data_IF_702717188595
#
_entry.id   IF_702717188595
#
_cell.length_a   1.000
_cell.length_b   1.000
_cell.length_c   1.000
_cell.angle_alpha   90.00
_cell.angle_beta   90.00
_cell.angle_gamma   90.00
#
_symmetry.space_group_name_H-M   'P 1'
#
loop_
_entity.id
_entity.type
_entity.pdbx_description
1 polymer ?
#
# COMPACT_ATOMS: atom_id res chain seq x y z
N UNK A 1 -6.72 0.97 19.37
CA UNK A 1 -6.96 0.35 18.16
C UNK A 1 -5.56 -0.18 17.66
N UNK A 2 -5.42 -1.55 19.00
CA UNK A 2 -3.90 -2.59 18.84
C UNK A 2 -3.49 -3.01 17.49
N UNK A 3 -4.13 -2.74 16.20
CA UNK A 3 -4.02 -3.43 15.30
C UNK A 3 -3.28 -2.76 14.04
N UNK A 4 -3.71 -1.14 14.05
CA UNK A 4 -3.12 -0.41 13.16
C UNK A 4 -1.70 0.71 14.17
N UNK A 5 -0.61 0.53 13.34
CA UNK A 5 0.24 1.40 13.41
C UNK A 5 1.44 2.66 12.98
N UNK A 6 1.78 3.53 13.33
CA UNK A 6 2.13 4.65 12.43
C UNK A 6 3.78 4.87 12.72
N UNK A 7 4.49 5.67 11.98
CA UNK A 7 5.84 5.96 12.28
C UNK A 7 5.65 6.90 11.11
N UNK A 8 6.82 8.53 11.83
CA UNK A 8 7.35 9.53 11.09
C UNK A 8 8.75 9.13 10.76
N UNK A 9 9.45 9.21 9.79
CA UNK A 9 10.87 9.27 9.36
C UNK A 9 11.09 10.41 8.49
N UNK A 10 12.35 10.75 8.78
CA UNK A 10 13.14 11.83 8.25
C UNK A 10 13.29 11.32 6.47
N UNK A 11 14.22 11.79 5.57
CA UNK A 11 14.77 11.44 4.58
C UNK A 11 15.86 10.82 4.22
N UNK A 12 16.72 10.57 5.78
CA UNK A 12 17.77 9.40 6.42
C UNK A 12 17.05 7.85 6.78
N UNK A 13 15.79 7.87 6.58
CA UNK A 13 14.96 6.56 7.10
C UNK A 13 14.72 6.58 8.50
N UNK A 14 15.34 8.05 9.19
CA UNK A 14 15.71 7.73 10.65
C UNK A 14 13.74 7.86 11.03
N UNK A 15 13.43 7.48 12.54
CA UNK A 15 11.92 7.38 12.98
C UNK A 15 12.44 8.87 13.93
N UNK A 16 11.34 9.64 13.35
CA UNK A 16 10.83 10.70 14.47
C UNK A 16 10.06 10.60 15.39
N UNK A 17 9.18 9.87 15.04
CA UNK A 17 8.02 9.71 16.12
C UNK A 17 7.45 8.05 15.11
N UNK A 18 6.91 7.44 16.66
CA UNK A 18 6.27 6.15 16.35
C UNK A 18 5.14 6.18 17.11
N UNK A 19 3.56 4.92 16.92
CA UNK A 19 2.76 5.46 17.62
C UNK A 19 3.12 3.94 18.88
N UNK A 20 2.38 3.86 20.16
CA UNK A 20 2.76 3.36 21.26
C UNK A 20 2.56 1.60 20.52
N UNK A 21 1.86 0.79 19.93
CA UNK A 21 1.80 -0.04 19.20
C UNK A 21 2.89 -0.64 18.12
N UNK A 22 4.08 -0.03 17.97
CA UNK A 22 5.55 0.16 17.19
C UNK A 22 6.24 -0.68 18.58
N UNK A 23 6.47 0.00 20.18
CA UNK A 23 7.36 -0.04 20.92
C UNK A 23 7.21 -1.65 20.94
N UNK A 24 6.83 -2.66 21.16
CA UNK A 24 6.25 -3.34 20.93
C UNK A 24 6.89 -4.51 20.14
N UNK A 25 6.79 -4.36 19.09
CA UNK A 25 7.32 -4.66 17.61
C UNK A 25 8.95 -4.30 17.80
N UNK A 26 9.37 -3.42 18.00
CA UNK A 26 11.10 -2.79 18.28
C UNK A 26 11.55 -3.39 19.76
N UNK A 27 10.85 -4.29 20.25
CA UNK A 27 11.41 -4.56 21.32
C UNK A 27 11.81 -3.01 22.61
N UNK A 28 11.23 -2.48 22.28
CA UNK A 28 12.05 -0.73 22.73
C UNK A 28 10.88 -1.29 24.53
N UNK A 29 11.48 -0.40 25.10
CA UNK A 29 10.77 0.21 26.18
C UNK A 29 9.61 1.00 26.16
N UNK A 30 9.76 2.20 25.24
CA UNK A 30 9.41 3.31 25.39
C UNK A 30 9.12 3.84 23.59
N UNK A 31 8.51 4.65 23.28
CA UNK A 31 8.48 5.13 21.70
C UNK A 31 9.91 5.45 21.37
N UNK A 32 9.93 7.07 22.40
CA UNK A 32 11.36 7.79 22.55
C UNK A 32 12.47 7.10 22.30
N UNK A 33 12.90 5.76 22.46
CA UNK A 33 13.89 5.09 22.15
C UNK A 33 14.25 4.48 21.22
N UNK A 34 13.57 4.96 19.94
CA UNK A 34 13.58 4.70 18.25
C UNK A 34 13.43 6.03 17.73
N UNK A 35 13.87 7.21 18.20
CA UNK A 35 14.18 8.37 17.51
C UNK A 35 15.31 8.42 17.17
N UNK A 36 15.73 8.77 15.85
CA UNK A 36 17.18 8.99 15.37
C UNK A 36 17.20 7.54 15.24
N UNK A 37 17.23 6.13 15.14
CA UNK A 37 17.29 4.62 15.00
C UNK A 37 16.69 4.89 13.46
N UNK A 38 17.22 3.82 12.45
CA UNK A 38 16.78 3.48 11.21
C UNK A 38 16.35 1.84 11.32
N UNK A 39 15.61 1.55 10.59
CA UNK A 39 14.87 0.22 10.90
C UNK A 39 16.01 -1.28 10.90
N UNK A 40 17.24 -1.26 10.28
CA UNK A 40 17.95 -1.98 10.37
C UNK A 40 18.52 -1.83 11.85
N UNK A 41 18.13 -1.33 12.93
CA UNK A 41 18.89 -0.95 14.13
C UNK A 41 17.60 -1.29 14.84
N UNK A 42 16.60 -1.65 14.55
CA UNK A 42 15.17 -2.12 15.21
C UNK A 42 15.03 -3.15 14.50
N UNK A 43 14.86 -4.15 13.52
CA UNK A 43 14.54 -5.20 13.08
C UNK A 43 15.30 -6.18 12.50
N UNK A 44 14.95 -7.43 12.19
CA UNK A 44 15.77 -7.90 11.08
C UNK A 44 16.28 -7.77 9.80
N UNK A 45 17.46 -7.79 9.83
CA UNK A 45 17.96 -7.18 8.42
C UNK A 45 16.91 -7.05 7.09
N UNK A 46 16.56 -8.56 7.03
CA UNK A 46 15.29 -9.02 5.62
C UNK A 46 13.99 -7.97 5.41
N UNK A 47 14.13 -7.77 6.94
CA UNK A 47 12.55 -6.60 6.50
C UNK A 47 13.32 -5.49 6.67
N UNK A 48 13.99 -5.13 7.49
CA UNK A 48 14.99 -3.60 7.85
C UNK A 48 15.12 -3.39 5.88
N UNK A 49 15.70 -4.18 5.15
CA UNK A 49 16.20 -4.04 3.88
C UNK A 49 14.74 -3.84 3.31
N UNK A 50 13.77 -4.36 3.46
CA UNK A 50 12.30 -4.01 2.45
C UNK A 50 11.70 -2.60 2.72
N UNK A 51 11.55 -2.54 4.17
CA UNK A 51 10.83 -1.04 4.65
C UNK A 51 12.02 0.04 4.02
N UNK A 52 13.34 -0.32 4.40
CA UNK A 52 14.02 1.13 3.25
C UNK A 52 13.98 1.00 1.64
N UNK A 53 13.69 -0.01 1.42
CA UNK A 53 13.56 0.15 -0.31
C UNK A 53 12.36 1.14 -0.70
N UNK A 54 11.35 0.90 0.24
CA UNK A 54 10.04 1.00 0.07
C UNK A 54 10.07 2.78 0.42
N UNK A 55 11.12 3.09 1.93
CA UNK A 55 10.97 4.37 2.37
C UNK A 55 12.07 5.27 0.51
N UNK A 56 12.70 4.32 -0.16
CA UNK A 56 13.57 5.19 -1.42
C UNK A 56 12.51 5.28 -2.37
N UNK A 57 11.81 4.55 -2.76
CA UNK A 57 10.83 3.95 -3.72
C UNK A 57 9.86 5.66 -3.19
N UNK A 58 9.48 6.11 -2.18
CA UNK A 58 8.52 7.08 -1.95
C UNK A 58 9.53 8.44 -1.75
N UNK A 59 10.72 8.50 -1.61
CA UNK A 59 11.60 9.77 -1.81
C UNK A 59 12.35 9.75 -3.11
N UNK A 60 12.70 8.88 -3.92
CA UNK A 60 13.18 9.23 -5.53
C UNK A 60 12.39 9.21 -6.03
N UNK A 61 11.15 8.19 -6.73
CA UNK A 61 10.35 7.70 -7.24
C UNK A 61 9.02 8.95 -6.99
N UNK A 62 8.56 9.42 -5.67
CA UNK A 62 8.05 9.99 -5.74
C UNK A 62 6.63 9.21 -5.62
N UNK A 63 6.42 8.43 -5.27
CA UNK A 63 5.41 7.34 -5.86
C UNK A 63 5.28 7.09 -4.37
N UNK A 64 4.21 7.16 -3.62
CA UNK A 64 3.84 6.44 -2.37
C UNK A 64 3.22 5.32 -2.62
N UNK A 65 3.84 4.08 -1.66
CA UNK A 65 3.58 3.19 -1.01
C UNK A 65 2.24 2.23 -0.32
N UNK A 66 1.36 1.79 -1.74
CA UNK A 66 -0.52 1.28 -1.23
C UNK A 66 -0.56 0.08 -0.52
N UNK A 67 -1.16 0.13 0.12
CA UNK A 67 -1.49 -1.75 0.76
C UNK A 67 -0.68 -2.81 0.08
N UNK A 68 0.71 -2.71 0.41
CA UNK A 68 1.75 -3.56 0.21
C UNK A 68 1.49 -4.46 1.25
N UNK A 69 1.53 -5.53 1.11
CA UNK A 69 1.20 -6.88 2.21
C UNK A 69 2.98 -7.39 2.01
N UNK A 70 3.09 -6.73 3.47
CA UNK A 70 4.80 -6.91 3.97
C UNK A 70 4.86 -7.81 5.87
N UNK A 71 6.06 -8.54 5.63
CA UNK A 71 6.39 -9.52 6.61
C UNK A 71 6.34 -8.38 7.90
N UNK A 72 5.96 -8.59 9.25
CA UNK A 72 6.28 -7.66 10.07
C UNK A 72 6.64 -8.54 11.31
N UNK A 73 6.99 -8.11 12.31
CA UNK A 73 6.28 -8.71 13.72
C UNK A 73 5.41 -8.27 14.96
N UNK A 74 4.33 -8.82 14.94
CA UNK A 74 3.66 -8.13 15.97
C UNK A 74 4.49 -7.60 17.13
N UNK A 75 3.24 -6.67 18.29
CA UNK A 75 3.57 -6.28 19.32
C UNK A 75 3.74 -7.38 20.30
N UNK A 76 3.26 -8.32 20.37
CA UNK A 76 3.73 -10.03 20.96
C UNK A 76 5.16 -10.30 20.61
N UNK A 77 5.77 -9.62 19.22
CA UNK A 77 6.94 -10.66 18.99
C UNK A 77 6.94 -11.55 18.19
N UNK A 78 5.46 -12.27 17.42
CA UNK A 78 5.44 -13.06 16.51
C UNK A 78 5.36 -12.60 15.55
N UNK A 79 6.28 -12.73 14.74
CA UNK A 79 6.19 -12.93 13.09
C UNK A 79 4.53 -13.25 12.30
N UNK A 80 4.25 -11.89 11.32
CA UNK A 80 3.04 -11.85 10.82
C UNK A 80 3.10 -10.96 9.75
N UNK A 81 1.69 -10.60 8.98
CA UNK A 81 1.28 -10.23 8.08
C UNK A 81 0.98 -8.72 7.71
N UNK A 82 1.36 -7.42 7.73
CA UNK A 82 0.45 -6.41 7.69
C UNK A 82 0.57 -5.94 6.10
N UNK A 83 -0.74 -4.50 6.18
CA UNK A 83 -1.14 -3.77 4.95
C UNK A 83 -0.14 -2.42 5.00
N UNK A 84 1.21 -2.61 4.58
CA UNK A 84 1.87 -0.90 4.86
C UNK A 84 1.26 -0.44 3.30
N UNK A 85 1.04 1.16 4.01
CA UNK A 85 1.19 2.41 3.11
C UNK A 85 2.21 3.60 3.64
N UNK A 86 2.51 4.43 3.07
CA UNK A 86 3.65 5.22 3.04
C UNK A 86 3.48 6.20 1.79
N UNK A 87 3.71 7.70 2.81
CA UNK A 87 3.28 8.61 2.38
C UNK A 87 4.08 9.73 2.52
N UNK A 88 4.70 10.49 1.36
CA UNK A 88 5.77 11.94 1.65
C UNK A 88 5.32 12.68 2.42
N UNK A 89 6.23 13.08 2.80
CA UNK A 89 5.93 14.74 4.18
C UNK A 89 6.74 15.72 3.46
N UNK A 90 5.70 16.73 3.27
CA UNK A 90 6.73 18.17 2.81
C UNK A 90 6.05 19.13 3.64
N UNK A 91 7.02 19.94 3.59
CA UNK A 91 6.49 21.00 4.10
C UNK A 91 5.99 22.46 3.69
N UNK A 92 5.61 23.60 4.23
CA UNK A 92 4.81 24.40 4.13
C UNK A 92 5.42 24.86 2.28
N UNK A 93 6.25 24.92 2.35
CA UNK A 93 6.94 25.40 0.66
C UNK A 93 6.83 24.32 -0.27
N UNK A 94 6.58 23.15 0.34
CA UNK A 94 6.35 21.99 -0.91
C UNK A 94 7.69 21.27 -0.91
N UNK A 95 8.94 21.68 -0.09
CA UNK A 95 10.05 20.59 0.11
C UNK A 95 9.37 19.15 0.72
N UNK A 96 10.16 18.21 0.60
CA UNK A 96 10.20 16.68 0.89
C UNK A 96 11.03 17.13 2.11
N UNK A 97 10.67 16.38 3.20
CA UNK A 97 11.30 16.46 4.60
C UNK A 97 10.83 15.02 5.18
N UNK A 98 10.06 14.11 4.53
CA UNK A 98 10.31 12.82 5.02
C UNK A 98 8.87 12.06 4.81
N UNK A 99 8.53 11.11 5.50
CA UNK A 99 7.87 10.05 5.14
C UNK A 99 6.83 9.65 6.18
N UNK A 100 5.50 9.37 6.34
CA UNK A 100 4.38 9.06 7.13
C UNK A 100 4.32 7.51 6.69
N UNK A 101 4.69 6.59 7.47
CA UNK A 101 4.04 5.27 7.48
C UNK A 101 3.25 4.89 8.10
N UNK A 102 1.85 3.76 7.53
CA UNK A 102 1.15 3.53 8.67
C UNK A 102 1.21 1.99 7.93
N UNK A 103 0.77 1.33 8.59
CA UNK A 103 0.51 -0.35 8.42
C UNK A 103 -0.27 -0.74 9.83
N UNK A 104 -1.32 -2.00 9.42
CA UNK A 104 -2.22 -2.85 10.00
C UNK A 104 -1.82 -4.30 9.89
N UNK A 105 -1.87 -4.82 11.11
CA UNK A 105 -1.64 -6.14 11.02
C UNK A 105 -2.93 -6.78 10.72
N UNK A 106 -2.71 -8.16 10.01
CA UNK A 106 -3.61 -8.81 9.28
C UNK A 106 -3.41 -10.14 10.65
N UNK A 107 -3.92 -9.99 11.99
CA UNK A 107 -3.32 -10.87 12.66
C UNK A 107 -4.31 -12.27 12.56
N UNK A 108 -5.65 -12.42 12.16
CA UNK A 108 -6.43 -13.09 11.86
C UNK A 108 -6.14 -14.22 10.49
N UNK A 109 -6.12 -13.25 9.60
CA UNK A 109 -5.55 -14.10 8.45
C UNK A 109 -4.21 -14.78 8.34
N UNK A 110 -3.36 -14.22 9.21
CA UNK A 110 -1.92 -14.70 9.53
C UNK A 110 -2.02 -16.08 10.70
N UNK A 111 -3.23 -16.29 10.96
CA UNK A 111 -3.06 -17.56 12.04
C UNK A 111 -3.68 -18.44 11.43
N UNK A 112 -5.20 -17.98 10.54
CA UNK A 112 -5.72 -18.79 9.23
C UNK A 112 -4.82 -19.20 8.12
N UNK A 113 -3.39 -18.82 8.53
CA UNK A 113 -2.67 -19.33 7.37
C UNK A 113 -3.02 -19.10 5.77
N UNK A 114 -3.88 -17.99 5.93
CA UNK A 114 -4.28 -17.31 4.47
C UNK A 114 -3.01 -17.04 3.81
N UNK A 115 -1.74 -16.22 4.53
CA UNK A 115 -1.32 -15.60 4.26
C UNK A 115 0.28 -16.51 4.28
N UNK A 116 0.61 -16.24 3.08
CA UNK A 116 2.33 -17.50 2.88
C UNK A 116 3.64 -16.46 1.68
N UNK A 117 4.59 -16.30 1.78
CA UNK A 117 5.93 -15.79 0.97
C UNK A 117 5.16 -16.05 -0.71
N UNK A 118 4.90 -16.97 -0.95
CA UNK A 118 4.20 -17.12 -2.74
C UNK A 118 2.71 -16.43 -3.34
N UNK A 119 1.97 -16.46 -1.99
CA UNK A 119 0.39 -15.23 -2.14
C UNK A 119 1.39 -13.82 -1.98
N UNK A 120 2.29 -13.46 -1.09
CA UNK A 120 2.55 -11.94 -0.62
C UNK A 120 3.39 -11.28 -2.16
N UNK A 121 4.24 -12.34 -2.29
CA UNK A 121 5.49 -12.33 -3.96
C UNK A 121 4.19 -12.23 -5.32
N UNK A 122 2.83 -13.40 -5.07
CA UNK A 122 2.39 -12.88 -5.87
C UNK A 122 1.61 -11.43 -6.50
N UNK A 123 0.92 -11.18 -4.82
CA UNK A 123 0.56 -9.83 -4.65
C UNK A 123 1.81 -8.62 -5.04
N UNK A 124 3.01 -8.72 -5.06
CA UNK A 124 3.91 -7.98 -5.49
C UNK A 124 4.10 -7.85 -6.47
N UNK A 125 3.83 -8.56 -7.35
CA UNK A 125 3.90 -8.85 -8.93
C UNK A 125 2.80 -8.21 -9.56
N UNK A 126 1.72 -8.18 -9.00
CA UNK A 126 0.68 -7.46 -9.55
C UNK A 126 1.14 -6.15 -9.18
N UNK A 127 1.46 -5.33 -8.35
CA UNK A 127 1.68 -4.19 -7.54
C UNK A 127 2.92 -3.59 -8.64
N UNK A 128 3.87 -4.20 -8.97
CA UNK A 128 4.84 -4.05 -10.00
C UNK A 128 4.86 -4.05 -11.38
N UNK A 129 4.18 -5.40 -12.08
CA UNK A 129 3.54 -4.87 -13.39
C UNK A 129 2.52 -4.79 -13.79
N UNK A 130 1.44 -4.07 -13.34
CA UNK A 130 0.20 -3.49 -13.66
C UNK A 130 0.42 -2.67 -14.81
N UNK A 131 1.07 -2.66 -15.34
CA UNK A 131 1.17 -1.37 -16.76
C UNK A 131 0.93 -2.49 -17.60
N UNK A 132 1.61 -3.78 -17.71
CA UNK A 132 1.09 -4.73 -19.00
C UNK A 132 0.17 -5.77 -18.67
N UNK A 133 0.09 -6.73 -19.54
CA UNK A 133 -1.07 -7.57 -18.97
C UNK A 133 -0.42 -8.38 -18.60
N UNK A 134 -1.42 -9.07 -17.18
CA UNK A 134 -0.82 -10.01 -15.86
C UNK A 134 -1.99 -11.08 -16.50
N UNK A 135 -1.71 -12.42 -16.99
CA UNK A 135 -2.51 -13.72 -16.94
C UNK A 135 -2.67 -14.46 -15.81
N UNK A 136 -3.92 -15.26 -15.75
CA UNK A 136 -3.75 -15.76 -14.55
C UNK A 136 -2.90 -16.66 -14.29
N UNK A 137 -2.80 -17.32 -15.47
CA UNK A 137 -1.81 -18.55 -14.87
C UNK A 137 -0.43 -18.14 -14.79
N UNK A 138 0.19 -17.33 -15.46
CA UNK A 138 1.30 -16.96 -14.32
C UNK A 138 1.09 -16.30 -13.12
N UNK A 139 0.18 -15.73 -12.68
CA UNK A 139 -0.51 -15.37 -11.02
C UNK A 139 -0.52 -16.98 -9.99
N UNK A 140 -1.10 -17.80 -10.93
CA UNK A 140 -1.36 -19.24 -10.56
C UNK A 140 -0.31 -19.86 -9.78
N UNK A 141 1.04 -19.92 -11.00
CA UNK A 141 2.01 -20.18 -10.69
C UNK A 141 2.97 -19.52 -9.77
N UNK A 142 3.15 -18.26 -9.55
CA UNK A 142 3.93 -17.43 -8.89
C UNK A 142 3.01 -17.96 -7.40
N UNK A 143 1.61 -18.02 -7.07
CA UNK A 143 1.03 -18.03 -5.74
C UNK A 143 0.58 -19.74 -5.39
N UNK A 144 1.32 -20.22 -6.25
CA UNK A 144 0.95 -21.80 -6.42
C UNK A 144 -0.61 -22.54 -5.83
N UNK A 145 -1.74 -21.05 -5.83
CA UNK A 145 -2.95 -21.47 -6.06
C UNK A 145 -3.66 -21.90 -7.35
N UNK A 146 -5.04 -22.77 -7.36
CA UNK A 146 -5.26 -22.67 -8.25
C UNK A 146 -6.56 -20.98 -8.33
N UNK A 147 -7.21 -20.71 -9.24
CA UNK A 147 -7.64 -19.65 -9.60
C UNK A 147 -8.72 -18.85 -8.68
N UNK A 148 -9.69 -20.13 -8.38
CA UNK A 148 -10.43 -19.97 -7.39
C UNK A 148 -9.92 -19.91 -5.96
N UNK A 149 -9.04 -20.25 -5.86
CA UNK A 149 -8.48 -19.96 -4.31
C UNK A 149 -7.58 -18.99 -4.29
N UNK A 150 -6.86 -18.26 -5.31
CA UNK A 150 -5.99 -16.75 -5.22
C UNK A 150 -7.37 -16.09 -5.28
N UNK A 151 -8.85 -16.16 -5.95
CA UNK A 151 -9.64 -15.37 -6.00
C UNK A 151 -10.51 -15.26 -4.61
N UNK A 152 -10.19 -16.27 -4.07
CA UNK A 152 -11.25 -16.37 -2.54
C UNK A 152 -10.18 -15.73 -1.58
N UNK A 153 -8.37 -16.13 -1.65
CA UNK A 153 -7.67 -15.11 -0.80
C UNK A 153 -7.60 -13.25 -1.21
N UNK A 154 -7.40 -13.42 -1.97
CA UNK A 154 -7.75 -11.99 -2.74
C UNK A 154 -8.80 -11.22 -1.92
N UNK A 155 -10.29 -11.90 -2.17
CA UNK A 155 -11.64 -11.04 -1.19
C UNK A 155 -11.38 -11.01 0.23
N UNK A 156 -10.30 -11.88 1.05
CA UNK A 156 -10.44 -12.41 1.93
C UNK A 156 -9.51 -11.22 2.41
N UNK A 157 -8.21 -10.92 2.00
CA UNK A 157 -7.42 -10.46 2.24
C UNK A 157 -7.65 -8.45 1.60
N UNK A 158 -7.99 -8.52 0.24
CA UNK A 158 -8.28 -7.47 0.20
C UNK A 158 -9.69 -6.78 -0.56
N UNK A 159 -10.73 -7.65 -0.06
CA UNK A 159 -11.92 -7.37 -0.45
C UNK A 159 -12.56 -6.76 -1.65
N UNK A 160 -11.53 -7.55 -2.81
CA UNK A 160 -11.30 -7.33 -4.10
C UNK A 160 -11.25 -9.10 -4.71
N UNK A 161 -11.39 -9.33 -6.02
CA UNK A 161 -11.30 -10.16 -7.10
C UNK A 161 -9.79 -9.95 -7.12
N UNK A 162 -9.27 -10.84 -8.08
CA UNK A 162 -7.68 -10.77 -8.69
C UNK A 162 -8.03 -9.61 -9.66
N UNK A 163 -8.99 -9.53 -10.80
CA UNK A 163 -9.07 -8.58 -11.47
C UNK A 163 -9.50 -7.53 -10.90
N UNK A 164 -10.38 -7.29 -9.95
CA UNK A 164 -10.55 -5.78 -9.56
C UNK A 164 -9.39 -5.36 -8.78
N UNK A 165 -8.53 -5.95 -8.17
CA UNK A 165 -6.87 -5.41 -7.44
C UNK A 165 -6.21 -4.76 -8.38
N UNK A 166 -6.18 -5.78 -9.72
CA UNK A 166 -5.38 -5.11 -10.99
C UNK A 166 -5.74 -4.09 -11.36
N UNK A 167 -7.39 -3.79 -11.80
CA UNK A 167 -7.56 -2.82 -12.24
C UNK A 167 -7.43 -1.32 -11.24
N UNK A 168 -7.90 -1.32 -9.52
CA UNK A 168 -7.63 -0.63 -8.61
C UNK A 168 -6.10 -0.19 -8.46
N UNK A 169 -4.97 -1.25 -8.78
CA UNK A 169 -3.72 -0.80 -8.64
C UNK A 169 -3.54 0.10 -10.12
N UNK A 170 -3.62 0.07 -10.96
CA UNK A 170 -3.97 0.66 -12.54
C UNK A 170 -4.38 2.01 -12.17
N UNK A 171 -5.70 2.03 -11.56
CA UNK A 171 -6.07 3.51 -11.37
C UNK A 171 -5.42 4.56 -10.38
N UNK A 172 -4.34 3.61 -9.36
CA UNK A 172 -3.94 3.97 -8.40
C UNK A 172 -2.65 5.26 -9.21
N UNK A 173 -2.15 4.47 -9.77
CA UNK A 173 -0.62 4.64 -10.67
C UNK A 173 -1.27 5.90 -12.08
N UNK A 174 -2.35 5.57 -12.21
CA UNK A 174 -3.14 6.52 -13.27
C UNK A 174 -3.43 7.71 -12.72
N UNK A 175 -3.99 7.96 -11.02
CA UNK A 175 -4.11 8.90 -10.95
C UNK A 175 -3.14 9.80 -10.27
N UNK A 176 -2.39 9.18 -9.57
CA UNK A 176 -0.82 9.68 -9.43
C UNK A 176 -0.22 10.34 -10.78
N UNK A 177 0.20 9.84 -12.16
CA UNK A 177 0.25 10.51 -13.56
C UNK A 177 -0.71 11.51 -13.45
N UNK A 178 -1.54 11.33 -13.46
CA UNK A 178 -3.00 12.62 -13.61
C UNK A 178 -2.67 13.87 -12.83
N UNK A 179 -2.20 13.82 -11.54
CA UNK A 179 -1.65 14.58 -10.47
C UNK A 179 -0.72 14.88 -10.50
N UNK A 180 0.15 14.49 -10.83
CA UNK A 180 1.70 15.26 -10.56
C UNK A 180 2.38 15.27 -12.25
N UNK A 181 2.07 15.07 -13.14
CA UNK A 181 2.37 15.33 -14.66
C UNK A 181 1.65 15.86 -15.58
N UNK A 182 1.83 16.98 -16.73
CA UNK A 182 1.37 17.10 -17.46
C UNK A 182 1.21 16.25 -18.55
N UNK A 183 1.50 14.88 -18.69
CA UNK A 183 1.05 14.04 -19.67
C UNK A 183 -0.14 13.91 -20.42
N UNK A 184 -0.23 13.53 -21.38
CA UNK A 184 -1.63 13.11 -22.21
C UNK A 184 -2.01 12.14 -21.89
N UNK A 185 -3.08 12.43 -21.88
CA UNK A 185 -3.72 10.95 -21.50
C UNK A 185 -4.07 9.69 -21.76
N UNK A 186 -3.83 9.74 -23.15
CA UNK A 186 -3.68 8.60 -23.69
C UNK A 186 -2.18 8.04 -23.32
N UNK A 187 -1.36 8.66 -23.39
CA UNK A 187 0.34 8.40 -23.02
C UNK A 187 -0.01 7.45 -21.24
N UNK A 188 -0.83 8.23 -20.17
CA UNK A 188 -0.85 7.66 -18.91
C UNK A 188 -1.59 6.49 -19.12
N UNK A 189 -3.07 6.43 -19.60
CA UNK A 189 -3.18 5.02 -19.85
C UNK A 189 -2.66 4.15 -20.32
N UNK A 190 -2.25 3.90 -21.59
CA UNK A 190 -1.10 3.02 -21.85
C UNK A 190 -0.15 2.97 -20.67
N UNK A 191 0.85 3.94 -19.98
CA UNK A 191 1.86 3.29 -19.24
C UNK A 191 1.30 2.65 -18.47
N UNK A 192 0.06 2.87 -17.66
CA UNK A 192 -0.28 1.99 -16.63
C UNK A 192 -1.61 0.54 -17.01
N UNK A 193 -1.15 0.46 -18.29
CA UNK A 193 -2.22 -0.92 -18.77
C UNK A 193 -3.70 -0.89 -19.08
N UNK A 194 -4.26 0.28 -19.16
CA UNK A 194 -5.35 0.52 -19.88
C UNK A 194 -5.25 -0.04 -21.47
N UNK A 195 -6.17 -0.28 -21.69
CA UNK A 195 -6.52 -0.52 -23.06
C UNK A 195 -6.20 0.70 -24.07
N UNK A 196 -7.39 2.04 -23.65
CA UNK A 196 -7.59 3.06 -24.12
C UNK A 196 -7.55 4.20 -23.30
N UNK A 197 -7.56 5.37 -23.44
CA UNK A 197 -7.75 6.24 -22.70
C UNK A 197 -9.47 6.42 -22.38
N UNK A 198 -10.35 5.86 -22.95
CA UNK A 198 -11.69 5.49 -22.94
C UNK A 198 -11.95 4.67 -21.74
N UNK A 199 -11.30 3.63 -21.61
CA UNK A 199 -11.29 3.22 -20.52
C UNK A 199 -10.64 3.61 -19.38
N UNK A 200 -9.85 4.03 -19.41
CA UNK A 200 -9.30 4.60 -17.98
C UNK A 200 -10.55 6.10 -17.70
N UNK A 201 -10.74 6.75 -18.65
CA UNK A 201 -11.89 7.92 -18.04
C UNK A 201 -13.22 7.26 -17.79
N UNK A 202 -13.59 6.10 -18.47
CA UNK A 202 -14.68 5.45 -17.96
C UNK A 202 -14.65 4.84 -16.31
N UNK A 203 -13.58 4.45 -15.99
CA UNK A 203 -13.08 4.05 -14.55
C UNK A 203 -13.33 5.17 -13.93
N UNK A 204 -12.11 5.85 -14.36
CA UNK A 204 -11.91 7.32 -13.48
C UNK A 204 -13.56 7.85 -13.40
N UNK A 205 -14.50 7.98 -13.94
CA UNK A 205 -15.49 8.30 -13.51
C UNK A 205 -16.88 7.87 -12.70
N UNK A 206 -16.63 6.46 -12.97
CA UNK A 206 -16.93 5.57 -12.20
C UNK A 206 -16.59 5.72 -10.69
N UNK A 207 -15.34 5.32 -10.34
CA UNK A 207 -14.58 5.38 -9.07
C UNK A 207 -14.95 7.01 -8.37
N UNK A 208 -14.73 8.28 -9.21
CA UNK A 208 -14.85 9.37 -8.31
C UNK A 208 -15.59 10.22 -8.68
N UNK A 209 -16.26 10.18 -9.86
CA UNK A 209 -17.73 10.65 -10.40
C UNK A 209 -17.18 11.98 -11.17
N UNK A 210 -15.60 11.61 -11.72
CA UNK A 210 -14.71 12.79 -11.85
C UNK A 210 -14.39 12.44 -13.43
N UNK A 211 -13.92 13.57 -14.48
CA UNK A 211 -13.19 12.64 -15.38
C UNK A 211 -12.06 13.06 -14.93
N UNK A 212 -10.67 11.98 -15.95
CA UNK A 212 -9.27 12.49 -15.61
C UNK A 212 -8.88 14.05 -15.87
N UNK A 213 -9.62 14.57 -16.42
CA UNK A 213 -9.47 16.18 -16.53
C UNK A 213 -10.19 17.11 -15.91
N UNK A 214 -10.74 16.60 -15.01
CA UNK A 214 -11.50 17.48 -14.17
C UNK A 214 -10.60 16.22 -12.60
N UNK A 215 -10.18 15.73 -12.18
CA UNK A 215 -8.81 15.47 -11.39
C UNK A 215 -7.50 15.72 -11.22
N UNK A 216 -7.19 16.06 -12.59
CA UNK A 216 -5.95 17.34 -12.79
C UNK A 216 -6.51 18.57 -12.44
N UNK A 217 -7.53 18.88 -12.91
CA UNK A 217 -7.43 20.38 -12.26
C UNK A 217 -7.97 20.65 -10.81
N UNK A 218 -8.44 19.49 -10.13
CA UNK A 218 -8.77 19.63 -8.46
C UNK A 218 -7.64 19.48 -7.46
N UNK A 219 -6.36 19.16 -8.25
CA UNK A 219 -5.11 18.50 -7.17
C UNK A 219 -4.38 19.67 -7.47
N UNK A 220 -4.39 21.16 -6.79
CA UNK A 220 -2.79 21.59 -6.59
C UNK A 220 -1.68 21.36 -6.73
N UNK A 221 -0.92 21.68 -6.67
CA UNK A 221 0.80 21.21 -7.01
C UNK A 221 1.12 21.42 -5.26
N UNK A 222 1.47 20.16 -5.22
CA UNK A 222 1.64 19.74 -3.68
C UNK A 222 0.72 19.24 -2.90
N UNK A 223 -1.10 19.38 -3.22
CA UNK A 223 -2.03 19.41 -2.58
C UNK A 223 -2.56 18.05 -2.16
N UNK A 224 -3.04 17.59 -1.61
CA UNK A 224 -3.70 16.24 -0.56
C UNK A 224 -3.80 15.44 -1.81
N UNK A 225 -3.36 14.07 -1.75
CA UNK A 225 -3.75 13.28 -2.81
C UNK A 225 -5.15 12.66 -2.70
N UNK A 226 -6.52 12.86 -3.86
CA UNK A 226 -7.44 12.34 -3.44
C UNK A 226 -7.39 10.32 -3.36
N UNK A 227 -7.66 9.94 -1.98
CA UNK A 227 -7.66 8.63 -1.89
C UNK A 227 -8.43 7.63 -3.44
N UNK A 228 -8.27 6.64 -3.79
CA UNK A 228 -8.80 6.14 -4.89
C UNK A 228 -10.26 5.52 -3.58
N UNK A 229 -11.54 5.80 -3.49
CA UNK A 229 -12.35 4.98 -3.29
C UNK A 229 -12.16 3.87 -3.29
N UNK A 230 -12.79 2.87 -2.40
CA UNK A 230 -12.48 1.62 -2.01
C UNK A 230 -11.10 1.36 -2.20
N UNK A 231 -9.89 2.07 -1.55
CA UNK A 231 -8.75 1.87 -1.36
C UNK A 231 -9.21 1.06 0.16
N UNK A 232 -8.57 -0.51 -0.56
CA UNK A 232 -8.92 -1.75 0.10
C UNK A 232 -8.46 -2.03 1.79
N UNK A 233 -9.75 -1.80 2.51
CA UNK A 233 -10.15 -2.04 3.69
C UNK A 233 -9.68 -3.30 4.15
N UNK A 234 -8.43 -3.89 4.63
CA UNK A 234 -8.45 -5.19 5.33
C UNK A 234 -10.13 -5.07 5.81
N UNK A 235 -10.11 -6.92 6.02
CA UNK A 235 -11.24 -7.52 6.83
C UNK A 235 -11.32 -6.75 8.42
N UNK A 236 -12.17 -6.24 8.99
CA UNK A 236 -11.48 -5.47 9.62
C UNK A 236 -12.91 -5.83 10.68
N UNK A 237 -13.09 -6.28 11.97
CA UNK A 237 -14.18 -6.43 12.56
C UNK A 237 -15.41 -5.97 12.42
N UNK A 238 -16.56 -6.73 12.29
CA UNK A 238 -18.18 -6.37 12.27
C UNK A 238 -18.15 -6.69 13.93
N UNK A 239 -17.75 -5.82 14.38
CA UNK A 239 -18.48 -5.83 15.82
C UNK A 239 -20.12 -5.90 15.87
N UNK A 240 -20.21 -7.50 16.26
CA UNK A 240 -21.22 -8.05 16.37
C UNK A 240 -22.01 -7.43 18.01
N UNK A 241 -22.25 -6.02 17.58
CA UNK A 241 -23.69 -5.80 18.52
C UNK A 241 -24.90 -6.84 18.78
N UNK A 242 -24.06 -7.62 19.76
CA UNK A 242 -25.19 -8.32 20.97
C UNK A 242 -25.67 -7.09 21.52
N UNK A 243 -27.14 -6.70 20.79
CA UNK A 243 -28.22 -6.14 21.71
C UNK A 243 -28.56 -7.35 22.80
N UNK A 244 -28.41 -7.66 23.97
CA UNK A 244 -29.41 -7.73 24.87
C UNK A 244 -29.08 -7.36 26.30
#
# INVERSE_FOLDING_TARGET
>A
MPDVVFAVKDLDSRYLALSEGCVGRCALRNKWQAEGLTAHELFPNAMANRYRSQDLQVFLERRPVRNRLDLTVYHDRAPGWCLTNKQSLHDPDGRLIGLVCISKDLTELTREKLLDERFAACVDHIQTHYDRPLHLEELCDLSGLSVGQMDRRMKRVFQASVGEFIRLTRMEAACHAIQHSGRPLADIAASCGFSDQSALTRLCRQMFGLSPRQLRLRTPPGGPHLAVPGTIRAAGHQAHDCAD
#
